data_IF_173453119194
#
_entry.id   IF_173453119194
#
_cell.length_a   1.000
_cell.length_b   1.000
_cell.length_c   1.000
_cell.angle_alpha   90.00
_cell.angle_beta   90.00
_cell.angle_gamma   90.00
#
_symmetry.space_group_name_H-M   'P 1'
#
loop_
_entity.id
_entity.type
_entity.pdbx_description
1 polymer ?
#
# COMPACT_ATOMS: atom_id res chain seq x y z
N UNK A 1 2.60 24.72 27.04
CA UNK A 1 2.63 23.14 25.98
C UNK A 1 2.60 23.84 24.83
N UNK A 2 3.07 23.05 23.63
CA UNK A 2 3.76 23.65 22.49
C UNK A 2 3.17 23.66 20.87
N UNK A 3 2.81 24.52 20.68
CA UNK A 3 2.52 24.85 19.48
C UNK A 3 2.47 23.92 18.46
N UNK A 4 3.97 23.35 18.41
CA UNK A 4 4.75 22.30 17.83
C UNK A 4 3.75 21.00 17.54
N UNK A 5 3.02 20.61 18.57
CA UNK A 5 2.20 19.04 18.67
C UNK A 5 1.20 19.34 17.74
N UNK A 6 0.59 20.26 17.85
CA UNK A 6 -0.56 20.51 16.85
C UNK A 6 0.32 20.13 14.93
N UNK A 7 1.22 20.72 14.87
CA UNK A 7 1.67 21.14 13.49
C UNK A 7 2.09 19.65 12.96
N UNK A 8 2.59 18.65 13.97
CA UNK A 8 2.99 17.04 13.55
C UNK A 8 1.55 16.60 12.91
N UNK A 9 0.68 16.52 13.76
CA UNK A 9 -0.99 15.81 13.47
C UNK A 9 -1.44 16.25 12.06
N UNK A 10 -1.46 17.66 11.44
CA UNK A 10 -2.15 18.18 10.47
C UNK A 10 -0.76 17.25 9.02
N UNK A 11 0.16 16.66 8.97
CA UNK A 11 1.03 16.09 8.39
C UNK A 11 0.99 14.36 8.13
N UNK A 12 -0.10 14.15 9.18
CA UNK A 12 0.04 12.79 8.62
C UNK A 12 -1.21 12.31 7.98
N UNK A 13 -2.06 13.13 7.63
CA UNK A 13 -3.52 13.10 7.06
C UNK A 13 -3.17 13.23 5.72
N UNK A 14 -1.92 14.05 5.14
CA UNK A 14 -1.62 14.26 3.78
C UNK A 14 -1.63 13.38 2.92
N UNK A 15 -0.82 12.06 3.21
CA UNK A 15 -0.34 11.11 1.66
C UNK A 15 -1.20 10.43 1.38
N UNK A 16 -2.31 9.86 1.38
CA UNK A 16 -3.26 9.25 0.73
C UNK A 16 -3.97 9.79 -0.11
N UNK A 17 -4.38 11.37 0.37
CA UNK A 17 -5.27 11.81 -1.22
C UNK A 17 -4.29 12.46 -2.31
N UNK A 18 -2.77 12.20 -2.14
CA UNK A 18 -2.28 12.79 -3.25
C UNK A 18 -2.03 11.23 -4.08
N UNK A 19 -1.85 10.29 -3.80
CA UNK A 19 -1.64 9.00 -4.09
C UNK A 19 -2.60 8.93 -5.12
N UNK A 20 -3.93 8.65 -5.14
CA UNK A 20 -5.46 8.73 -5.66
C UNK A 20 -5.36 9.78 -6.74
N UNK A 21 -5.12 11.29 -6.40
CA UNK A 21 -4.80 11.97 -7.32
C UNK A 21 -3.97 11.96 -8.89
N UNK A 22 -2.73 11.37 -8.35
CA UNK A 22 -1.95 11.26 -9.21
C UNK A 22 -1.55 9.93 -10.29
N UNK A 23 -2.41 8.89 -9.24
CA UNK A 23 -2.88 7.76 -10.35
C UNK A 23 -3.70 8.23 -11.23
N UNK A 24 -4.59 9.06 -11.01
CA UNK A 24 -6.06 9.20 -12.21
C UNK A 24 -5.41 10.05 -12.99
N UNK A 25 -4.32 10.92 -12.78
CA UNK A 25 -3.90 11.87 -13.86
C UNK A 25 -3.15 10.92 -14.60
N UNK A 26 -2.24 10.01 -14.50
CA UNK A 26 -1.57 9.16 -15.07
C UNK A 26 -2.77 8.34 -16.48
N UNK A 27 -3.70 8.07 -15.90
CA UNK A 27 -4.39 6.94 -16.73
C UNK A 27 -5.15 7.86 -17.61
N UNK A 28 -5.69 9.67 -17.12
CA UNK A 28 -6.23 10.18 -18.13
C UNK A 28 -4.97 10.60 -19.16
N UNK A 29 -3.81 10.35 -18.67
CA UNK A 29 -3.15 10.76 -19.74
C UNK A 29 -2.94 10.05 -21.46
N UNK A 30 -2.59 8.70 -20.77
CA UNK A 30 -2.85 7.76 -21.71
C UNK A 30 -4.13 7.27 -22.83
N UNK A 31 -5.22 7.97 -22.80
CA UNK A 31 -6.20 7.96 -23.67
C UNK A 31 -5.93 9.02 -24.48
N UNK A 32 -5.33 9.92 -24.36
CA UNK A 32 -5.42 11.18 -25.65
C UNK A 32 -3.71 10.96 -26.16
N UNK A 33 -3.33 9.68 -26.37
CA UNK A 33 -2.40 9.75 -27.15
C UNK A 33 -2.58 10.06 -28.62
N UNK A 34 -2.78 10.49 -29.91
CA UNK A 34 -3.00 10.71 -30.95
C UNK A 34 -2.26 9.50 -31.07
N UNK A 35 -3.07 8.39 -31.74
CA UNK A 35 -2.24 7.02 -32.39
C UNK A 35 -1.16 8.21 -33.84
N UNK A 36 -0.19 8.24 -33.57
CA UNK A 36 0.74 8.81 -34.54
C UNK A 36 0.58 7.47 -35.96
N UNK A 37 -0.31 8.38 -37.04
CA UNK A 37 -0.11 7.82 -37.88
C UNK A 37 0.91 8.05 -39.16
N UNK A 38 2.05 7.45 -39.21
CA UNK A 38 2.91 7.62 -39.80
C UNK A 38 2.65 7.00 -41.07
N UNK A 39 1.89 8.85 -41.98
CA UNK A 39 1.95 7.68 -43.24
C UNK A 39 3.62 7.75 -44.27
N UNK A 40 3.69 6.95 -45.08
CA UNK A 40 5.18 6.51 -45.75
C UNK A 40 4.72 6.89 -47.45
N UNK A 41 4.79 8.28 -47.67
CA UNK A 41 4.74 8.45 -49.00
C UNK A 41 5.36 8.54 -50.12
N UNK A 42 5.51 8.56 -51.38
CA UNK A 42 6.38 8.38 -52.52
C UNK A 42 6.05 9.32 -53.67
N UNK A 43 7.04 10.01 -53.99
CA UNK A 43 6.89 10.51 -55.57
C UNK A 43 8.30 10.11 -55.93
N UNK A 44 8.09 9.32 -57.00
CA UNK A 44 9.97 8.80 -58.00
C UNK A 44 10.18 7.69 -57.19
N UNK A 45 11.60 8.78 -56.94
CA UNK A 45 12.47 8.16 -56.02
C UNK A 45 12.89 8.73 -54.95
N UNK A 46 11.75 9.73 -54.49
CA UNK A 46 11.98 10.35 -53.34
C UNK A 46 10.56 9.11 -52.32
N UNK A 47 11.17 9.43 -50.88
CA UNK A 47 10.25 8.77 -49.94
C UNK A 47 10.09 10.14 -48.72
N UNK A 48 8.35 10.16 -48.33
CA UNK A 48 8.28 11.69 -47.37
C UNK A 48 7.22 10.58 -46.09
N UNK A 49 8.15 10.93 -45.41
CA UNK A 49 7.12 10.20 -44.29
C UNK A 49 6.80 11.83 -43.11
N UNK A 50 5.36 11.84 -43.57
CA UNK A 50 4.44 11.96 -42.60
C UNK A 50 3.65 11.92 -41.57
N UNK A 51 3.30 12.84 -40.29
CA UNK A 51 2.51 12.74 -39.32
C UNK A 51 0.77 12.72 -39.81
N UNK A 52 0.55 12.79 -41.24
CA UNK A 52 -0.79 13.13 -41.41
C UNK A 52 -1.28 11.69 -42.30
N UNK A 53 -2.71 11.37 -42.08
CA UNK A 53 -3.21 10.20 -42.43
C UNK A 53 -2.86 9.83 -44.04
N UNK A 54 -2.63 11.31 -44.33
CA UNK A 54 -2.95 11.36 -46.14
C UNK A 54 -1.71 11.96 -47.03
N UNK A 55 -1.42 11.61 -48.12
CA UNK A 55 0.03 11.82 -48.97
C UNK A 55 -0.44 13.12 -49.15
N UNK A 56 0.22 14.08 -49.54
CA UNK A 56 0.18 15.50 -50.18
C UNK A 56 0.48 14.98 -51.79
N UNK A 57 -0.62 15.99 -52.37
CA UNK A 57 -0.15 16.10 -54.06
C UNK A 57 0.40 15.59 -54.65
N UNK A 58 0.61 15.05 -55.47
CA UNK A 58 1.78 14.33 -55.71
C UNK A 58 3.14 13.29 -54.86
N UNK A 59 2.51 12.73 -54.26
CA UNK A 59 2.76 11.28 -53.46
C UNK A 59 1.64 10.82 -53.20
N UNK A 60 2.21 8.98 -54.02
CA UNK A 60 1.31 8.20 -53.05
C UNK A 60 1.52 7.60 -52.06
N UNK A 61 0.50 7.10 -51.29
CA UNK A 61 0.77 6.53 -49.79
C UNK A 61 1.40 5.15 -50.44
N UNK A 62 2.45 4.30 -49.76
CA UNK A 62 2.64 3.62 -49.81
C UNK A 62 2.72 2.75 -48.09
N UNK A 63 2.66 2.90 -47.57
CA UNK A 63 1.77 2.69 -46.37
C UNK A 63 1.47 1.41 -46.06
N UNK A 64 0.88 0.99 -46.60
CA UNK A 64 0.31 -0.65 -46.98
C UNK A 64 0.46 -1.69 -48.22
N UNK A 65 1.70 -1.26 -49.30
CA UNK A 65 2.02 -2.41 -49.91
C UNK A 65 3.20 -3.17 -49.29
N UNK A 66 3.80 -2.39 -48.50
CA UNK A 66 4.93 -3.59 -47.23
C UNK A 66 3.35 -4.36 -46.68
N UNK A 67 3.06 -5.10 -47.08
CA UNK A 67 2.55 -6.15 -46.91
C UNK A 67 3.73 -7.67 -46.08
N UNK A 68 4.79 -6.73 -45.37
CA UNK A 68 5.09 -7.75 -44.70
C UNK A 68 4.25 -7.92 -43.68
N UNK A 69 3.89 -9.51 -43.76
CA UNK A 69 3.40 -10.61 -42.77
C UNK A 69 4.14 -10.43 -41.40
N UNK A 70 4.27 -9.32 -40.79
CA UNK A 70 4.60 -9.50 -38.90
C UNK A 70 3.75 -10.99 -38.86
N UNK A 71 5.17 -11.69 -38.87
CA UNK A 71 4.30 -13.60 -38.99
C UNK A 71 5.35 -12.82 -37.69
N UNK A 72 4.45 -13.06 -35.97
CA UNK A 72 4.88 -13.42 -34.50
C UNK A 72 5.42 -14.32 -34.86
N UNK A 73 6.35 -15.01 -34.48
CA UNK A 73 7.01 -15.93 -34.98
C UNK A 73 6.30 -16.91 -33.31
N UNK A 74 5.26 -17.25 -33.62
CA UNK A 74 4.52 -18.02 -32.11
C UNK A 74 6.12 -18.58 -31.70
N UNK A 75 5.85 -18.59 -30.38
CA UNK A 75 6.79 -19.30 -29.50
C UNK A 75 6.42 -20.53 -29.69
N UNK A 76 7.48 -21.04 -29.68
CA UNK A 76 7.48 -22.77 -29.87
C UNK A 76 6.58 -23.44 -28.79
N UNK A 77 6.14 -24.77 -29.06
CA UNK A 77 5.32 -25.33 -27.79
C UNK A 77 6.29 -25.48 -26.68
N UNK A 78 7.68 -25.91 -26.87
CA UNK A 78 8.44 -26.19 -26.01
C UNK A 78 8.56 -24.89 -25.23
N UNK A 79 8.47 -23.43 -25.79
CA UNK A 79 8.76 -22.44 -24.95
C UNK A 79 7.47 -21.46 -24.15
N UNK A 80 6.58 -22.49 -24.59
CA UNK A 80 5.03 -21.92 -24.01
C UNK A 80 5.16 -22.70 -22.42
N UNK A 81 5.22 -24.72 -22.73
CA UNK A 81 5.43 -25.51 -21.40
C UNK A 81 6.01 -24.69 -20.45
N UNK A 82 7.00 -24.10 -20.92
CA UNK A 82 8.26 -23.84 -19.87
C UNK A 82 8.02 -22.89 -19.36
N UNK A 83 7.47 -21.52 -20.40
CA UNK A 83 6.57 -20.55 -19.47
C UNK A 83 5.71 -20.75 -18.32
N UNK A 84 4.92 -21.38 -18.76
CA UNK A 84 3.64 -21.81 -18.41
C UNK A 84 4.23 -22.53 -16.72
N UNK A 85 5.06 -23.43 -17.05
CA UNK A 85 5.64 -23.68 -15.44
C UNK A 85 6.24 -22.94 -14.94
N UNK A 86 7.15 -21.92 -15.57
CA UNK A 86 8.07 -20.91 -14.69
C UNK A 86 6.44 -19.64 -13.64
N UNK A 87 5.35 -19.61 -14.53
CA UNK A 87 4.46 -18.99 -14.27
C UNK A 87 4.01 -19.54 -13.16
N UNK A 88 3.54 -20.73 -13.03
CA UNK A 88 2.80 -22.31 -11.96
C UNK A 88 3.51 -22.21 -10.67
N UNK A 89 5.08 -22.21 -10.60
CA UNK A 89 6.02 -22.33 -9.35
C UNK A 89 6.00 -20.67 -8.96
N UNK A 90 6.06 -19.84 -9.78
CA UNK A 90 6.34 -19.05 -9.11
C UNK A 90 4.84 -18.18 -8.66
N UNK A 91 3.77 -18.49 -8.87
CA UNK A 91 2.42 -18.38 -8.52
C UNK A 91 2.72 -19.05 -7.09
N UNK A 92 3.18 -20.68 -6.99
CA UNK A 92 3.17 -21.57 -5.79
C UNK A 92 4.00 -20.72 -4.77
N UNK A 93 5.09 -20.44 -5.10
CA UNK A 93 5.67 -19.28 -4.16
C UNK A 93 5.64 -17.98 -3.59
N UNK A 94 4.96 -17.17 -4.69
CA UNK A 94 4.13 -15.97 -4.18
C UNK A 94 3.05 -16.35 -3.08
N UNK A 95 1.94 -17.56 -3.47
CA UNK A 95 0.98 -17.81 -2.11
C UNK A 95 1.35 -18.38 -0.80
N UNK A 96 2.80 -19.03 -0.88
CA UNK A 96 3.86 -19.71 0.08
C UNK A 96 4.06 -18.29 0.59
N UNK A 97 4.84 -17.39 0.00
CA UNK A 97 5.39 -16.17 0.95
C UNK A 97 4.19 -15.17 1.30
N UNK A 98 3.11 -14.88 0.73
CA UNK A 98 1.83 -14.39 1.00
C UNK A 98 1.39 -14.46 2.22
N UNK A 99 1.36 -16.19 2.43
CA UNK A 99 0.36 -16.63 3.79
C UNK A 99 1.83 -16.50 5.00
N UNK A 100 2.90 -16.97 4.32
CA UNK A 100 3.63 -16.87 6.03
C UNK A 100 3.89 -15.25 6.16
N UNK A 101 3.65 -14.12 5.50
CA UNK A 101 3.82 -12.57 6.06
C UNK A 101 2.07 -12.67 6.66
N UNK A 102 1.25 -13.31 6.17
CA UNK A 102 0.00 -12.83 6.48
C UNK A 102 0.08 -13.81 7.88
N UNK A 103 0.50 -14.46 8.18
CA UNK A 103 0.72 -15.03 9.83
C UNK A 103 1.54 -14.78 10.89
N UNK A 104 2.37 -13.91 10.23
CA UNK A 104 3.46 -13.14 11.26
C UNK A 104 3.02 -11.73 11.02
N UNK A 105 2.11 -11.46 10.55
CA UNK A 105 0.80 -10.20 10.80
C UNK A 105 0.28 -10.35 11.65
N UNK A 106 -0.59 -11.29 11.44
CA UNK A 106 -1.71 -11.94 12.48
C UNK A 106 -1.16 -12.12 13.60
N UNK A 107 0.25 -12.79 14.01
CA UNK A 107 0.85 -12.91 15.28
C UNK A 107 1.50 -11.40 15.98
N UNK A 108 1.72 -10.38 15.25
CA UNK A 108 2.10 -9.10 15.74
C UNK A 108 1.35 -8.28 16.52
N UNK A 109 -0.10 -8.58 15.13
CA UNK A 109 -1.49 -7.57 15.78
C UNK A 109 -1.94 -8.68 17.20
N UNK A 110 -1.75 -10.02 17.28
CA UNK A 110 -2.75 -10.60 18.46
C UNK A 110 -0.95 -10.07 19.79
N UNK A 111 -0.52 -10.14 19.75
CA UNK A 111 0.92 -9.92 20.79
C UNK A 111 0.69 -8.23 21.14
N UNK A 112 0.19 -7.32 20.18
CA UNK A 112 0.09 -6.37 20.28
C UNK A 112 -1.61 -5.93 21.18
N UNK A 113 -2.51 -6.78 20.58
CA UNK A 113 -3.77 -6.91 21.30
C UNK A 113 -3.83 -7.51 22.57
N UNK A 114 -2.95 -8.34 23.02
CA UNK A 114 -2.62 -8.88 24.53
C UNK A 114 -2.58 -7.95 25.61
N UNK A 115 -1.08 -6.84 24.84
CA UNK A 115 -0.29 -5.93 25.85
C UNK A 115 -1.75 -4.92 26.33
N UNK A 116 -2.49 -4.53 24.70
CA UNK A 116 -3.10 -3.27 24.91
C UNK A 116 -4.09 -3.86 25.97
N UNK A 117 -4.66 -5.09 26.10
CA UNK A 117 -5.60 -5.69 26.53
C UNK A 117 -4.97 -5.66 28.69
N UNK A 118 -3.87 -5.75 28.90
CA UNK A 118 -3.06 -5.60 30.03
C UNK A 118 -3.24 -4.68 30.42
N UNK A 119 -2.81 -3.61 29.43
CA UNK A 119 -2.80 -2.31 29.72
C UNK A 119 -4.11 -1.88 30.14
N UNK A 120 -5.33 -2.04 29.73
CA UNK A 120 -6.24 -1.22 29.89
C UNK A 120 -7.02 -2.23 31.10
N UNK A 121 -6.73 -3.37 31.66
CA UNK A 121 -7.27 -3.93 32.72
C UNK A 121 -6.34 -3.77 33.85
N UNK A 122 -5.30 -3.23 33.70
CA UNK A 122 -4.67 -2.35 35.11
C UNK A 122 -5.25 -1.26 35.52
N UNK A 123 -5.57 -0.70 33.86
CA UNK A 123 -6.20 0.89 34.42
C UNK A 123 -7.47 0.62 34.98
N UNK A 124 -7.95 -0.31 34.29
CA UNK A 124 -9.60 -0.25 35.18
C UNK A 124 -9.70 -1.08 37.04
N UNK A 125 -8.49 -1.39 36.96
CA UNK A 125 -8.12 -1.81 38.78
C UNK A 125 -7.73 -0.38 39.07
N UNK A 126 -7.16 0.47 38.79
CA UNK A 126 -6.40 1.64 39.52
C UNK A 126 -7.58 2.26 39.70
N UNK A 127 -8.20 2.88 38.68
CA UNK A 127 -9.71 3.44 38.74
C UNK A 127 -10.58 3.02 40.17
N UNK A 128 -10.86 1.81 39.65
CA UNK A 128 -11.92 1.15 40.89
C UNK A 128 -11.15 0.80 42.02
N UNK A 129 -9.60 1.00 42.71
CA UNK A 129 -8.88 1.18 43.83
C UNK A 129 -8.88 2.48 44.24
N UNK A 130 -8.96 3.38 43.30
CA UNK A 130 -8.90 5.04 43.86
C UNK A 130 -10.55 5.43 43.91
N UNK A 131 -11.79 4.74 43.63
CA UNK A 131 -13.00 4.79 43.75
C UNK A 131 -13.24 4.15 45.38
N UNK A 132 -12.44 2.71 45.50
CA UNK A 132 -12.56 2.50 47.13
C UNK A 132 -11.65 3.42 48.06
N UNK A 133 -10.57 4.08 47.65
CA UNK A 133 -10.10 5.03 48.48
C UNK A 133 -11.24 6.69 49.00
N UNK A 134 -11.84 6.55 47.82
CA UNK A 134 -12.95 8.05 47.81
C UNK A 134 -14.41 7.19 48.92
N UNK A 135 -14.76 6.09 49.42
CA UNK A 135 -15.63 5.44 49.75
C UNK A 135 -15.27 5.11 51.23
N UNK A 136 -13.97 5.02 51.61
CA UNK A 136 -13.56 4.12 52.43
C UNK A 136 -12.91 5.70 53.79
N UNK A 137 -13.46 5.03 54.74
CA UNK A 137 -13.04 5.71 56.02
C UNK A 137 -12.38 5.53 56.83
N UNK A 138 -11.84 3.95 57.15
CA UNK A 138 -11.38 3.21 57.76
C UNK A 138 -9.50 3.11 57.63
N UNK A 139 -9.35 4.40 58.42
CA UNK A 139 -7.14 4.31 58.38
C UNK A 139 -6.77 3.43 57.49
N UNK A 140 -6.55 2.06 58.63
CA UNK A 140 -6.19 0.89 58.14
C UNK A 140 -6.53 0.20 56.91
N UNK A 141 -7.46 0.80 56.11
CA UNK A 141 -8.51 0.13 55.17
C UNK A 141 -7.71 0.98 53.24
N UNK A 142 -7.85 2.22 53.87
CA UNK A 142 -6.80 3.51 53.32
C UNK A 142 -5.42 2.80 52.99
N UNK A 143 -4.70 2.68 53.99
CA UNK A 143 -2.78 2.22 53.45
C UNK A 143 -2.88 0.78 52.55
N UNK A 144 -3.98 0.27 53.35
CA UNK A 144 -4.01 -1.18 52.05
C UNK A 144 -4.12 -0.73 50.90
N UNK A 145 -5.28 -0.21 50.30
CA UNK A 145 -6.01 0.82 49.23
C UNK A 145 -4.57 1.68 48.87
N UNK A 146 -3.50 2.19 49.38
CA UNK A 146 -2.90 3.45 48.95
C UNK A 146 -1.25 2.19 48.01
N UNK A 147 -1.15 0.84 49.04
CA UNK A 147 0.11 -0.10 48.96
C UNK A 147 -0.35 -0.34 47.79
N UNK A 148 -1.75 -0.83 47.41
CA UNK A 148 -2.05 -1.55 46.11
C UNK A 148 -2.31 -0.64 44.72
N UNK A 149 -2.56 0.67 44.93
CA UNK A 149 -2.24 1.29 44.09
C UNK A 149 -0.85 1.83 43.76
N UNK A 150 0.17 1.26 44.64
CA UNK A 150 1.25 1.47 44.52
C UNK A 150 2.06 0.44 43.38
N UNK A 151 1.82 -1.06 43.99
CA UNK A 151 1.86 -1.61 43.10
C UNK A 151 1.76 -1.91 41.50
N UNK A 152 0.25 -1.26 41.64
CA UNK A 152 -0.38 -1.33 40.04
C UNK A 152 -0.03 -0.67 39.26
N UNK A 153 0.75 0.86 40.00
CA UNK A 153 1.42 1.71 39.53
C UNK A 153 2.70 1.12 38.83
N UNK A 154 3.31 0.24 39.80
CA UNK A 154 4.55 -0.12 39.55
C UNK A 154 4.75 -1.41 38.26
N UNK A 155 3.56 -1.63 38.32
CA UNK A 155 3.47 -3.01 37.31
C UNK A 155 2.95 -2.07 36.00
N UNK A 156 2.11 -1.41 35.96
CA UNK A 156 2.16 -0.46 35.17
C UNK A 156 3.03 0.02 34.49
N UNK A 157 4.06 0.94 34.89
CA UNK A 157 5.13 1.26 34.48
C UNK A 157 6.58 0.20 33.76
N UNK A 158 6.28 -1.01 34.58
CA UNK A 158 6.96 -2.42 33.91
C UNK A 158 6.75 -2.54 33.11
N UNK A 159 5.42 -3.00 32.65
CA UNK A 159 4.75 -3.32 31.23
C UNK A 159 4.68 -1.94 30.09
N UNK A 160 5.45 -0.71 30.38
CA UNK A 160 4.94 0.20 29.31
C UNK A 160 3.97 0.75 29.47
N UNK A 161 2.80 0.83 29.77
CA UNK A 161 1.31 1.12 29.80
C UNK A 161 1.29 2.54 30.65
N UNK A 162 2.22 3.37 29.75
CA UNK A 162 2.35 5.01 30.91
C UNK A 162 2.05 6.02 30.20
N UNK A 163 1.34 5.61 29.08
CA UNK A 163 1.09 6.56 27.95
C UNK A 163 -0.15 7.03 27.82
#
# INVERSE_FOLDING_TARGET
MTLQALQQMVTALAPSVNLMYKTLTIALAIACAPTAHAAKCRSGKSILYTQDRYCPSGYTDITSPMGGTVSTMGKSENVRKAEQEYLGTRAAEEKQFQSQQAQLQAQYAQEQNQLRGQCSAIDAQIRANENQQRQVNAWQQIDQLKQNHRALRDQQYRLGCHR
#
